data_IF_729029186368
#
_entry.id   IF_729029186368
#
_cell.length_a   1.000
_cell.length_b   1.000
_cell.length_c   1.000
_cell.angle_alpha   90.00
_cell.angle_beta   90.00
_cell.angle_gamma   90.00
#
_symmetry.space_group_name_H-M   'P 1'
#
loop_
_entity.id
_entity.type
_entity.pdbx_description
1 polymer ?
#
# COMPACT_ATOMS: atom_id res chain seq x y z
N UNK A 1 -17.22 4.61 6.33
CA UNK A 1 -15.84 3.90 6.00
C UNK A 1 -15.29 4.19 5.14
N UNK A 2 -13.96 4.51 5.49
CA UNK A 2 -12.85 4.92 4.39
C UNK A 2 -12.75 3.68 3.02
N UNK A 3 -12.83 3.96 1.97
CA UNK A 3 -12.60 3.67 1.19
C UNK A 3 -11.46 2.45 1.04
N UNK A 4 -11.48 1.12 1.55
CA UNK A 4 -10.50 0.37 1.62
C UNK A 4 -10.09 -0.19 0.15
N UNK A 5 -8.98 -0.27 -0.05
CA UNK A 5 -8.60 -0.37 -1.42
C UNK A 5 -9.27 -2.51 -1.60
N UNK A 6 -8.84 -2.54 -3.07
CA UNK A 6 -9.08 -3.93 -3.15
C UNK A 6 -8.28 -5.14 -2.12
N UNK A 7 -6.98 -4.97 -2.28
CA UNK A 7 -5.92 -5.46 -1.66
C UNK A 7 -6.47 -5.63 -0.19
N UNK A 8 -6.24 -4.57 0.45
CA UNK A 8 -6.74 -4.47 2.15
C UNK A 8 -8.23 -5.17 2.46
N UNK A 9 -9.19 -5.37 1.47
CA UNK A 9 -10.34 -5.94 1.50
C UNK A 9 -10.30 -7.72 1.06
N UNK A 10 -8.72 -7.42 0.49
CA UNK A 10 -9.25 -9.33 0.34
C UNK A 10 -8.00 -9.84 1.18
N UNK A 11 -7.02 -9.25 1.32
CA UNK A 11 -6.07 -9.43 2.65
C UNK A 11 -5.69 -9.00 4.11
N UNK A 12 -6.42 -8.52 4.16
CA UNK A 12 -6.89 -7.92 5.55
C UNK A 12 -6.44 -6.73 5.55
N UNK A 13 -6.69 -5.88 6.80
CA UNK A 13 -6.14 -4.67 7.72
C UNK A 13 -5.80 -4.72 8.56
N UNK A 14 -4.30 -5.03 8.13
CA UNK A 14 -3.41 -4.74 9.17
C UNK A 14 -2.40 -3.37 9.51
N UNK A 15 -1.68 -2.61 10.67
CA UNK A 15 -0.64 -1.66 9.96
C UNK A 15 0.48 -2.01 8.95
N UNK A 16 0.81 -3.28 8.91
CA UNK A 16 1.77 -3.53 7.67
C UNK A 16 1.12 -3.25 6.90
N UNK A 17 -0.13 -4.03 6.27
CA UNK A 17 -0.67 -3.97 5.03
C UNK A 17 -1.23 -2.59 4.94
N UNK A 18 -1.30 -1.67 5.48
CA UNK A 18 -1.78 -0.53 5.27
C UNK A 18 -0.80 0.36 4.48
N UNK A 19 0.64 0.47 5.54
CA UNK A 19 1.37 0.72 5.10
C UNK A 19 2.21 0.46 3.64
N UNK A 20 2.31 -0.85 3.35
CA UNK A 20 2.73 -1.32 2.22
C UNK A 20 1.53 -0.91 0.83
N UNK A 21 0.42 -1.18 1.01
CA UNK A 21 -0.51 -0.39 0.10
C UNK A 21 -0.40 1.21 -0.32
N UNK A 22 -0.81 1.59 1.44
CA UNK A 22 0.43 2.91 0.75
C UNK A 22 1.10 3.59 -0.29
N UNK A 23 2.08 3.04 0.22
CA UNK A 23 4.26 3.00 -0.69
C UNK A 23 3.51 2.41 -1.88
N UNK A 24 2.68 1.33 -2.50
CA UNK A 24 2.51 1.08 -3.49
C UNK A 24 1.45 1.96 -4.80
N UNK A 25 0.87 2.32 -3.98
CA UNK A 25 -0.10 3.53 -4.53
C UNK A 25 0.72 4.86 -4.81
N UNK A 26 1.80 5.09 -4.00
CA UNK A 26 1.94 6.64 -3.87
C UNK A 26 3.84 5.97 -4.22
N UNK A 27 4.42 5.12 -5.08
CA UNK A 27 5.75 4.66 -5.06
C UNK A 27 5.94 6.00 -5.97
N UNK A 28 5.44 6.71 -6.64
CA UNK A 28 6.36 7.79 -7.50
C UNK A 28 7.08 8.83 -6.47
N UNK A 29 6.87 8.75 -5.59
CA UNK A 29 7.05 9.86 -4.22
C UNK A 29 7.85 9.14 -3.06
N UNK A 30 8.57 10.06 -2.63
CA UNK A 30 8.90 9.75 -1.01
C UNK A 30 8.27 10.72 -0.30
N UNK A 31 8.23 10.24 1.33
CA UNK A 31 7.46 10.79 2.30
C UNK A 31 8.40 10.52 3.52
N UNK A 32 7.95 11.24 4.42
CA UNK A 32 8.68 10.94 5.91
C UNK A 32 7.72 10.29 6.74
N UNK A 33 8.44 9.39 7.65
CA UNK A 33 8.27 8.40 8.69
C UNK A 33 6.69 8.89 9.11
N UNK A 34 7.07 10.15 9.48
CA UNK A 34 5.27 10.99 9.95
C UNK A 34 4.22 11.06 8.86
N UNK A 35 4.53 11.09 7.67
CA UNK A 35 3.33 11.48 6.42
C UNK A 35 2.93 9.83 6.23
N UNK A 36 3.90 9.10 6.23
CA UNK A 36 3.65 7.18 6.25
C UNK A 36 2.31 6.82 7.36
N UNK A 37 3.02 7.43 7.98
CA UNK A 37 2.03 7.38 9.48
C UNK A 37 0.57 7.58 9.37
N UNK A 38 0.56 9.15 9.01
CA UNK A 38 -0.55 9.81 8.86
C UNK A 38 -1.72 9.18 7.55
N UNK A 39 -1.14 9.00 6.66
CA UNK A 39 -1.06 8.59 5.21
C UNK A 39 -1.84 7.47 5.17
N UNK A 40 -1.53 6.44 5.67
CA UNK A 40 -1.72 4.97 5.40
C UNK A 40 -2.72 4.91 7.01
N UNK A 41 -2.86 5.91 8.01
CA UNK A 41 -3.76 5.43 9.12
C UNK A 41 -3.40 4.66 9.89
N UNK A 42 -2.08 5.10 9.78
CA UNK A 42 -0.68 4.01 11.19
C UNK A 42 -0.73 4.79 12.14
N UNK A 43 -0.92 4.61 13.64
CA UNK A 43 -0.63 5.46 14.74
C UNK A 43 1.19 5.33 14.24
N UNK A 44 1.85 6.45 14.79
CA UNK A 44 3.80 6.93 14.05
C UNK A 44 4.01 5.89 15.48
N UNK A 45 3.64 5.22 16.43
CA UNK A 45 4.13 4.94 17.88
C UNK A 45 4.49 2.97 17.10
N UNK A 46 3.12 2.94 16.10
CA UNK A 46 2.66 1.19 15.44
C UNK A 46 3.47 1.23 14.82
N UNK A 47 3.45 2.44 13.58
CA UNK A 47 4.62 2.34 12.50
C UNK A 47 6.20 1.78 13.13
N UNK A 48 6.93 2.60 13.85
CA UNK A 48 8.07 2.54 14.36
C UNK A 48 8.26 1.34 14.86
N UNK A 49 7.22 0.47 15.29
CA UNK A 49 7.27 -1.06 15.97
C UNK A 49 8.09 -2.28 14.65
N UNK A 50 7.22 -1.86 13.51
CA UNK A 50 8.01 -2.47 12.53
C UNK A 50 8.89 -1.82 11.66
N UNK A 51 8.99 -0.35 11.49
CA UNK A 51 9.50 0.37 10.40
C UNK A 51 11.23 -0.32 10.58
N UNK A 52 11.87 -0.45 11.33
CA UNK A 52 13.63 -1.00 11.16
C UNK A 52 13.28 -2.33 10.31
N UNK A 53 12.46 -3.35 10.42
CA UNK A 53 12.07 -4.43 9.87
C UNK A 53 12.31 -4.35 7.88
N UNK A 54 11.51 -2.89 7.78
CA UNK A 54 11.25 -2.78 6.29
C UNK A 54 12.82 -1.70 5.85
N UNK A 55 13.10 -0.95 6.60
CA UNK A 55 14.68 -0.40 6.45
C UNK A 55 15.26 -2.19 5.64
N UNK A 56 16.37 -2.88 7.54
CA UNK A 56 16.63 -3.91 7.17
C UNK A 56 16.22 -4.48 6.05
N UNK A 57 15.16 -5.50 5.71
CA UNK A 57 14.74 -6.06 4.82
C UNK A 57 15.11 -5.80 3.15
N UNK A 58 15.48 -4.01 2.86
CA UNK A 58 15.48 -3.29 1.71
C UNK A 58 14.25 -2.84 1.05
N UNK A 59 13.32 -2.99 1.70
CA UNK A 59 11.22 -3.01 1.13
C UNK A 59 11.60 -1.14 1.09
N UNK A 60 12.03 -0.47 2.25
CA UNK A 60 11.77 0.63 2.20
C UNK A 60 13.22 1.32 1.84
N UNK A 61 13.97 2.58 1.02
CA UNK A 61 14.82 2.87 1.18
C UNK A 61 14.69 4.53 1.41
N UNK A 62 16.16 5.11 1.87
CA UNK A 62 16.15 6.34 2.37
C UNK A 62 16.33 7.38 1.39
N UNK A 63 15.78 8.34 0.83
CA UNK A 63 16.29 8.77 -0.62
C UNK A 63 16.71 10.26 -0.66
N UNK A 64 16.55 11.05 0.78
CA UNK A 64 17.10 12.75 0.84
C UNK A 64 16.51 12.37 1.82
N UNK A 65 17.36 14.12 2.82
CA UNK A 65 17.15 14.43 4.08
C UNK A 65 16.34 16.05 3.27
N UNK A 66 15.01 16.48 4.33
CA UNK A 66 14.15 17.59 3.52
C UNK A 66 14.50 18.57 5.37
N UNK A 67 15.22 19.56 5.57
CA UNK A 67 15.53 19.90 6.62
C UNK A 67 16.04 18.55 7.65
N UNK A 68 15.24 18.41 8.70
CA UNK A 68 15.53 17.57 9.89
C UNK A 68 14.71 16.03 9.50
N UNK A 69 13.62 15.69 8.60
CA UNK A 69 13.17 15.20 7.89
C UNK A 69 13.74 13.64 7.29
N UNK A 70 14.13 12.73 7.75
CA UNK A 70 14.38 11.64 6.76
C UNK A 70 13.35 11.40 5.41
N UNK A 71 13.34 11.07 3.95
CA UNK A 71 12.22 11.19 3.22
C UNK A 71 12.51 9.46 2.58
N UNK A 72 11.49 8.66 2.58
CA UNK A 72 11.52 7.07 2.25
C UNK A 72 10.99 7.00 1.03
N UNK A 73 10.96 5.86 0.23
CA UNK A 73 10.44 5.26 -0.29
C UNK A 73 10.52 3.90 -0.96
N UNK A 74 9.35 3.30 -1.45
CA UNK A 74 9.41 2.37 -1.80
C UNK A 74 10.64 1.67 -2.53
N UNK A 75 11.40 0.11 -2.21
CA UNK A 75 12.32 -0.02 -3.04
C UNK A 75 12.23 -1.01 -3.93
N UNK A 76 11.71 -0.31 -5.66
CA UNK A 76 11.52 -0.92 -6.52
C UNK A 76 13.14 -1.41 -7.22
N UNK A 77 14.10 -1.25 -6.39
CA UNK A 77 15.50 -2.24 -6.98
C UNK A 77 15.30 -3.86 -6.77
N UNK A 78 14.57 -3.63 -5.87
CA UNK A 78 14.66 -5.06 -4.61
C UNK A 78 13.65 -5.95 -5.19
N UNK A 79 13.91 -6.88 -6.10
CA UNK A 79 13.57 -8.24 -6.75
C UNK A 79 12.23 -8.40 -6.13
N UNK A 80 11.94 -8.50 -4.46
CA UNK A 80 10.93 -9.39 -3.88
C UNK A 80 9.48 -7.81 -4.00
N UNK A 81 10.06 -6.78 -3.96
CA UNK A 81 9.23 -5.73 -4.19
C UNK A 81 8.62 -5.81 -5.22
N UNK A 82 8.99 -5.47 -6.44
CA UNK A 82 8.36 -5.63 -7.94
C UNK A 82 7.86 -6.85 -7.84
N UNK A 83 7.50 -8.00 -7.09
CA UNK A 83 6.98 -8.98 -7.39
C UNK A 83 5.80 -8.85 -6.97
N UNK A 84 5.95 -8.16 -5.56
CA UNK A 84 5.16 -7.93 -4.64
C UNK A 84 3.83 -6.70 -5.33
N UNK A 85 4.63 -6.02 -5.92
CA UNK A 85 3.81 -4.51 -6.70
C UNK A 85 3.22 -5.41 -7.64
N UNK A 86 3.57 -5.88 -8.70
CA UNK A 86 2.75 -7.15 -9.87
C UNK A 86 1.77 -7.72 -9.15
N UNK A 87 2.10 -8.41 -7.76
CA UNK A 87 0.68 -8.94 -7.69
C UNK A 87 -0.38 -8.39 -7.15
N UNK A 88 0.10 -7.09 -6.19
CA UNK A 88 -1.02 -5.95 -5.64
C UNK A 88 -1.59 -5.23 -6.77
N UNK A 89 -1.30 -5.31 -7.91
CA UNK A 89 -2.05 -4.66 -9.24
C UNK A 89 -2.72 -5.63 -9.93
N UNK A 90 -2.02 -6.81 -9.99
CA UNK A 90 -2.74 -8.05 -10.04
C UNK A 90 -4.28 -8.07 -9.95
N UNK A 91 -4.21 -7.95 -7.99
CA UNK A 91 -5.60 -8.34 -7.40
C UNK A 91 -5.82 -7.10 -7.43
N UNK A 92 -6.02 -5.86 -7.45
CA UNK A 92 -7.16 -4.50 -7.74
C UNK A 92 -7.50 -4.86 -9.18
N UNK A 93 -6.99 -5.19 -10.17
CA UNK A 93 -7.10 -5.58 -11.82
C UNK A 93 -8.59 -6.93 -11.70
N UNK A 94 -7.93 -8.03 -10.59
CA UNK A 94 -9.19 -8.83 -10.75
C UNK A 94 -10.77 -8.83 -10.19
N UNK A 95 -10.41 -7.47 -8.94
CA UNK A 95 -11.70 -7.29 -7.88
C UNK A 95 -12.97 -6.24 -8.62
N UNK A 96 -11.62 -5.48 -9.99
CA UNK A 96 -12.83 -4.32 -11.26
C UNK A 96 -13.14 -5.37 -11.67
N UNK A 97 -12.44 -6.22 -12.53
CA UNK A 97 -13.42 -7.32 -13.16
C UNK A 97 -14.77 -7.67 -12.18
N UNK A 98 -14.57 -8.62 -11.35
CA UNK A 98 -15.72 -8.89 -10.35
C UNK A 98 -16.85 -7.72 -9.87
N UNK A 99 -16.32 -7.16 -9.70
CA UNK A 99 -17.49 -6.16 -9.52
C UNK A 99 -18.08 -5.14 -10.80
N UNK A 100 -17.77 -5.29 -11.60
CA UNK A 100 -18.28 -4.98 -12.65
C UNK A 100 -19.02 -6.06 -13.38
N UNK A 101 -18.44 -7.64 -13.35
CA UNK A 101 -19.83 -8.33 -13.59
C UNK A 101 -20.93 -8.96 -12.62
N UNK A 102 -20.45 -8.58 -11.48
CA UNK A 102 -21.67 -8.72 -10.50
C UNK A 102 -22.80 -7.64 -10.55
N UNK A 103 -22.26 -6.26 -10.69
CA UNK A 103 -23.28 -5.18 -11.25
C UNK A 103 -24.26 -5.77 -12.84
N UNK A 104 -23.31 -6.12 -13.67
CA UNK A 104 -24.05 -6.63 -14.74
C UNK A 104 -25.16 -7.36 -14.84
N UNK A 105 -25.18 -8.58 -13.87
CA UNK A 105 -25.65 -9.76 -13.69
C UNK A 105 -27.08 -9.09 -12.71
N UNK A 106 -26.74 -8.30 -11.51
CA UNK A 106 -27.65 -7.70 -10.95
C UNK A 106 -28.59 -7.02 -11.86
N UNK A 107 -27.88 -5.89 -12.73
CA UNK A 107 -28.97 -5.81 -13.57
C UNK A 107 -29.93 -6.58 -15.16
N UNK A 108 -29.67 -7.59 -15.09
CA UNK A 108 -30.25 -8.32 -15.62
C UNK A 108 -31.63 -9.46 -14.99
N UNK A 109 -31.45 -9.18 -13.58
CA UNK A 109 -32.55 -10.26 -12.62
C UNK A 109 -33.11 -8.92 -12.72
N UNK A 110 -33.00 -7.71 -12.45
CA UNK A 110 -34.40 -6.49 -12.18
C UNK A 110 -35.00 -6.02 -13.34
N UNK A 111 -34.96 -6.81 -14.54
CA UNK A 111 -35.74 -6.93 -16.26
C UNK A 111 -36.93 -7.91 -16.37
#
# INVERSE_FOLDING_TARGET
MENKTAFLETFGDSPTLRVLDFLIVNEDFDYSMTDIASLSGVGYSTLKLFWSRLEKNNIVIQTRTVGKAKMYKLNLTNPVIKKFRDFYWETTRQRVHEKFKEKILAKHQTS
#
